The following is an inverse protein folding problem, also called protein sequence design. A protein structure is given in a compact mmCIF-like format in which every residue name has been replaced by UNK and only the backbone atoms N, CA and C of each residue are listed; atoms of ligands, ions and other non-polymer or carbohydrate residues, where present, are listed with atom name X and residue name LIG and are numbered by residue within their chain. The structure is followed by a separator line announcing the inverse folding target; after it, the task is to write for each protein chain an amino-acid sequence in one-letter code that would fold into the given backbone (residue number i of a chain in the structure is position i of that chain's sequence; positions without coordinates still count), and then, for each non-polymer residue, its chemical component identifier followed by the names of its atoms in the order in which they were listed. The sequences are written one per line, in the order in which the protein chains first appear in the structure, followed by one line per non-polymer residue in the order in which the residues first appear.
data_IF_471062119781
#
_entry.id   IF_471062119781
#
_cell.length_a   1.000
_cell.length_b   1.000
_cell.length_c   1.000
_cell.angle_alpha   90.00
_cell.angle_beta   90.00
_cell.angle_gamma   90.00
#
_symmetry.space_group_name_H-M   'P 1'
#
loop_
_entity.id
_entity.type
_entity.pdbx_description
1 polymer ?
#
# COMPACT_ATOMS: atom_id res chain seq x y z
N UNK A 1 -6.01 18.13 -14.25
CA UNK A 1 -5.77 16.78 -13.99
C UNK A 1 -4.72 16.60 -13.31
N UNK A 2 -3.46 17.18 -13.12
CA UNK A 2 -2.04 17.45 -12.77
C UNK A 2 -2.25 18.26 -11.56
N UNK A 3 -2.89 19.65 -11.38
CA UNK A 3 -2.86 20.05 -10.40
C UNK A 3 -3.90 19.48 -9.00
N UNK A 4 -4.41 18.74 -9.46
CA UNK A 4 -5.50 17.74 -8.30
C UNK A 4 -4.21 17.13 -7.78
N UNK A 5 -3.77 15.92 -8.92
CA UNK A 5 -2.92 14.86 -8.45
C UNK A 5 -1.94 15.69 -7.39
N UNK A 6 -1.41 16.75 -7.90
CA UNK A 6 -0.24 17.06 -6.91
C UNK A 6 -0.44 18.18 -5.34
N UNK A 7 -1.80 18.46 -5.25
CA UNK A 7 -2.42 18.56 -4.04
C UNK A 7 -2.89 17.61 -3.48
N UNK A 8 -3.48 16.35 -3.69
CA UNK A 8 -3.73 15.52 -3.06
C UNK A 8 -2.50 14.27 -2.25
N UNK A 9 -1.02 14.45 -3.29
CA UNK A 9 -0.06 13.75 -3.10
C UNK A 9 0.59 14.57 -1.86
N UNK A 10 0.60 15.85 -2.14
CA UNK A 10 0.95 17.01 -1.13
C UNK A 10 0.54 16.67 0.26
N UNK A 11 -0.42 16.42 0.02
CA UNK A 11 -1.82 16.84 1.35
C UNK A 11 -1.88 15.20 2.11
N UNK A 12 -1.58 14.31 1.39
CA UNK A 12 -1.26 12.98 1.95
C UNK A 12 0.26 12.76 2.69
N UNK A 13 0.86 13.48 1.86
CA UNK A 13 2.45 13.74 2.90
C UNK A 13 2.27 13.98 3.69
N UNK A 14 1.44 14.92 3.84
CA UNK A 14 1.62 16.08 4.83
C UNK A 14 1.08 15.49 6.67
N UNK A 15 -0.03 14.47 6.30
CA UNK A 15 -0.15 13.39 7.41
C UNK A 15 0.81 12.26 7.40
N UNK A 16 1.58 12.20 6.71
CA UNK A 16 3.29 11.16 6.84
C UNK A 16 3.78 11.82 8.40
N UNK A 17 3.77 11.45 9.32
CA UNK A 17 4.44 11.16 10.78
C UNK A 17 5.97 10.21 10.91
N UNK A 18 6.90 10.63 10.48
CA UNK A 18 8.20 9.60 10.68
C UNK A 18 8.50 9.26 12.22
N UNK A 19 8.47 9.68 13.03
CA UNK A 19 7.73 9.26 14.65
C UNK A 19 6.80 8.40 15.22
N UNK A 20 5.97 8.45 14.19
CA UNK A 20 5.07 7.56 14.06
C UNK A 20 5.28 6.14 14.14
N UNK A 21 6.34 6.01 12.74
CA UNK A 21 7.07 5.11 12.40
C UNK A 21 8.01 4.31 13.27
N UNK A 22 8.61 5.08 13.80
CA UNK A 22 9.37 4.95 15.06
C UNK A 22 8.99 4.50 16.40
N UNK A 23 7.69 4.50 16.44
CA UNK A 23 6.94 4.09 17.43
C UNK A 23 6.38 2.22 17.22
N UNK A 24 6.05 2.07 15.86
CA UNK A 24 5.73 1.02 15.31
C UNK A 24 6.00 0.49 14.46
N UNK A 25 7.56 0.27 14.63
CA UNK A 25 8.40 0.10 13.34
C UNK A 25 8.20 -1.65 13.00
N UNK A 26 7.28 -2.24 13.76
CA UNK A 26 6.84 -3.74 13.24
C UNK A 26 5.46 -3.59 12.49
N UNK A 27 4.86 -3.00 12.43
CA UNK A 27 3.45 -1.87 11.61
C UNK A 27 3.72 -2.12 10.09
N UNK A 28 5.05 -0.97 10.31
CA UNK A 28 5.58 -0.35 9.15
C UNK A 28 6.45 -1.50 8.08
N UNK A 29 7.30 -2.43 9.48
CA UNK A 29 8.06 -3.68 8.25
C UNK A 29 6.91 -5.05 7.78
N UNK A 30 5.84 -4.86 8.44
CA UNK A 30 5.06 -5.83 8.28
C UNK A 30 4.12 -5.87 6.85
N UNK A 31 3.98 -4.34 6.56
CA UNK A 31 2.89 -3.04 5.55
C UNK A 31 3.81 -3.52 4.24
N UNK A 32 5.12 -3.15 4.63
CA UNK A 32 6.04 -3.05 3.30
C UNK A 32 6.43 -4.45 3.11
N UNK A 33 6.59 -5.53 3.73
CA UNK A 33 6.65 -6.98 3.02
C UNK A 33 4.98 -7.61 2.75
N UNK A 34 4.35 -7.34 3.31
CA UNK A 34 3.06 -7.86 2.39
C UNK A 34 2.77 -7.16 1.36
N UNK A 35 3.20 -5.52 0.81
CA UNK A 35 2.94 -5.22 -0.44
C UNK A 35 4.17 -5.45 -1.38
N UNK A 36 5.13 -5.44 -0.97
CA UNK A 36 6.34 -6.05 -1.76
C UNK A 36 6.61 -7.09 -2.25
N UNK A 37 6.16 -8.47 -0.94
CA UNK A 37 6.05 -9.77 -1.32
C UNK A 37 4.66 -10.56 -1.18
N UNK A 38 3.84 -10.13 -0.47
CA UNK A 38 2.59 -11.13 0.27
C UNK A 38 1.53 -10.92 -1.00
N UNK A 39 1.51 -9.55 -1.44
CA UNK A 39 0.71 -9.40 -2.30
C UNK A 39 0.55 -10.00 -3.69
N UNK A 40 2.13 -9.66 -4.09
CA UNK A 40 2.57 -10.25 -5.54
C UNK A 40 3.03 -11.83 -5.74
N UNK A 41 3.15 -12.18 -4.20
CA UNK A 41 3.08 -13.63 -4.14
C UNK A 41 2.09 -14.72 -4.26
N UNK A 42 1.04 -13.87 -4.21
CA UNK A 42 -0.26 -14.21 -4.01
C UNK A 42 -0.83 -14.06 -5.29
N UNK A 43 -0.28 -12.95 -6.11
CA UNK A 43 -0.82 -12.53 -7.54
C UNK A 43 -0.37 -14.01 -8.11
N UNK A 44 1.12 -14.06 -7.97
CA UNK A 44 1.51 -14.80 -8.83
C UNK A 44 1.17 -16.48 -8.73
N UNK A 45 0.69 -16.63 -7.50
CA UNK A 45 0.22 -17.90 -7.85
C UNK A 45 -1.20 -18.59 -8.26
N UNK A 46 -2.12 -17.40 -8.04
CA UNK A 46 -3.22 -16.94 -8.47
C UNK A 46 -2.98 -17.28 -10.07
N UNK A 47 -2.59 -16.45 -11.08
CA UNK A 47 -2.50 -16.45 -11.62
C UNK A 47 -1.40 -17.59 -12.62
N UNK A 48 -0.51 -18.34 -11.95
CA UNK A 48 0.01 -19.43 -12.55
C UNK A 48 -1.71 -20.32 -12.31
N UNK A 49 -1.63 -20.73 -11.14
CA UNK A 49 -2.91 -21.94 -10.67
C UNK A 49 -4.36 -21.63 -11.89
N UNK A 50 -4.36 -20.79 -12.47
CA UNK A 50 -5.19 -20.33 -13.17
C UNK A 50 -4.96 -20.45 -14.91
N UNK A 51 -3.63 -21.19 -15.09
CA UNK A 51 -2.87 -22.00 -16.30
C UNK A 51 -2.19 -20.80 -17.06
N UNK A 52 -2.06 -19.61 -16.48
CA UNK A 52 -1.17 -18.67 -17.75
C UNK A 52 0.14 -18.66 -17.28
N UNK A 53 0.85 -18.69 -18.82
CA UNK A 53 2.62 -18.48 -18.52
C UNK A 53 3.18 -17.83 -17.38
N UNK A 54 4.69 -18.22 -17.05
CA UNK A 54 5.36 -17.22 -15.95
C UNK A 54 5.39 -15.94 -15.96
N UNK A 55 5.30 -15.97 -17.91
CA UNK A 55 5.41 -14.17 -18.11
C UNK A 55 4.16 -13.04 -17.55
N UNK A 56 3.43 -13.90 -17.64
CA UNK A 56 2.42 -12.99 -17.71
C UNK A 56 2.32 -13.22 -16.07
N UNK A 57 2.22 -14.25 -15.49
CA UNK A 57 2.22 -13.82 -13.68
C UNK A 57 3.09 -12.83 -13.12
N UNK A 58 4.36 -12.90 -13.88
CA UNK A 58 5.46 -12.15 -13.01
C UNK A 58 4.82 -10.78 -13.44
N UNK A 59 4.47 -10.40 -14.57
CA UNK A 59 4.20 -8.99 -15.31
C UNK A 59 2.95 -8.36 -14.08
N UNK A 60 1.71 -9.55 -13.77
CA UNK A 60 0.75 -9.14 -12.98
C UNK A 60 1.25 -8.87 -11.39
N UNK A 61 2.57 -9.95 -11.18
CA UNK A 61 2.87 -9.66 -9.51
C UNK A 61 3.16 -7.96 -9.44
N UNK A 62 4.48 -7.80 -10.13
CA UNK A 62 5.07 -6.61 -10.55
C UNK A 62 4.14 -5.28 -10.32
N UNK A 63 3.05 -5.53 -11.05
CA UNK A 63 2.40 -4.52 -11.45
C UNK A 63 1.56 -4.39 -10.29
N UNK A 64 1.09 -5.33 -9.30
CA UNK A 64 0.18 -5.24 -8.19
C UNK A 64 1.39 -5.33 -6.75
N UNK A 65 2.62 -5.29 -7.16
CA UNK A 65 3.20 -4.54 -5.75
C UNK A 65 3.61 -3.42 -4.92
N UNK A 66 2.74 -2.31 -5.42
CA UNK A 66 2.93 -0.98 -5.45
C UNK A 66 1.30 -0.73 -4.80
N UNK A 67 0.81 0.49 -3.76
CA UNK A 67 0.51 0.95 -3.32
C UNK A 67 -0.37 1.97 -4.44
N UNK A 68 -1.46 2.20 -4.47
CA UNK A 68 -2.61 2.72 -5.16
C UNK A 68 -2.74 4.14 -4.77
N UNK A 69 -2.92 5.33 -5.16
CA UNK A 69 -3.66 6.47 -4.89
C UNK A 69 -4.72 6.33 -4.35
N UNK A 70 -6.03 5.28 -4.85
CA UNK A 70 -7.04 4.97 -3.52
C UNK A 70 -6.40 4.08 -2.51
N UNK A 71 -5.71 3.30 -2.65
CA UNK A 71 -5.60 2.27 -1.41
C UNK A 71 -5.37 4.39 -0.04
N UNK A 72 -4.64 5.18 -0.45
CA UNK A 72 -4.36 6.21 0.73
C UNK A 72 -6.12 7.16 0.38
N UNK A 73 -6.56 7.00 -0.31
CA UNK A 73 -7.95 7.68 0.15
C UNK A 73 -9.23 6.86 0.89
N UNK A 74 -9.12 5.04 0.70
CA UNK A 74 -8.99 4.38 1.76
C UNK A 74 -8.99 3.93 2.73
N UNK A 75 -7.56 4.73 2.95
CA UNK A 75 -6.73 4.65 4.43
C UNK A 75 -7.57 5.71 5.36
N UNK A 76 -7.69 7.14 4.52
CA UNK A 76 -8.15 8.13 4.97
C UNK A 76 -10.06 7.93 5.10
N UNK A 77 -10.70 7.52 4.74
CA UNK A 77 -12.11 7.01 4.92
C UNK A 77 -11.72 5.93 6.08
N UNK A 78 -11.23 4.85 6.23
CA UNK A 78 -10.48 4.40 7.52
C UNK A 78 -10.38 4.54 8.70
N UNK A 79 -9.68 5.81 8.67
CA UNK A 79 -9.45 6.18 10.11
C UNK A 79 -10.48 7.54 10.46
N UNK A 80 -11.18 8.26 9.20
CA UNK A 80 -12.24 8.85 9.71
C UNK A 80 -13.12 8.20 10.14
N UNK A 81 -13.54 6.74 10.01
CA UNK A 81 -14.54 5.99 10.55
C UNK A 81 -14.18 5.09 11.86
N UNK A 82 -12.71 5.54 12.27
CA UNK A 82 -11.79 4.97 13.50
C UNK A 82 -11.78 3.25 13.47
N UNK A 83 -11.80 3.02 12.47
CA UNK A 83 -11.09 1.43 11.73
C UNK A 83 -10.26 1.21 12.09
N UNK A 84 -9.52 2.27 11.84
CA UNK A 84 -7.51 2.03 12.00
C UNK A 84 -6.77 1.99 13.18
N UNK A 85 -6.21 0.66 13.96
CA UNK A 85 -5.32 0.97 14.75
C UNK A 85 -4.43 2.44 14.55
N UNK A 86 -4.34 3.12 16.11
CA UNK A 86 -3.59 4.29 15.88
C UNK A 86 -2.16 3.78 15.11
N UNK A 87 -1.34 4.68 13.89
CA UNK A 87 -0.60 4.49 12.92
C UNK A 87 -0.46 3.73 11.85
N UNK A 88 -1.41 2.90 11.73
CA UNK A 88 -1.80 2.49 10.22
C UNK A 88 -1.87 2.91 9.35
N UNK A 89 -2.37 4.19 9.01
CA UNK A 89 -2.52 5.58 7.77
C UNK A 89 -0.91 5.61 7.46
N UNK A 90 0.23 6.02 8.75
CA UNK A 90 1.67 6.04 8.59
C UNK A 90 1.81 5.28 8.08
N UNK A 91 2.10 3.75 8.63
CA UNK A 91 3.10 2.88 7.98
C UNK A 91 2.53 2.29 5.95
N UNK A 92 0.81 2.70 5.74
CA UNK A 92 0.62 2.80 4.70
C UNK A 92 1.36 4.02 3.34
N UNK A 93 1.37 4.95 4.07
CA UNK A 93 2.00 6.16 3.54
C UNK A 93 3.66 6.16 3.14
N UNK A 94 4.03 5.58 4.27
CA UNK A 94 5.22 5.17 4.31
C UNK A 94 6.10 4.02 3.15
N UNK A 95 5.32 2.86 3.39
CA UNK A 95 5.59 1.64 2.21
C UNK A 95 5.04 1.92 0.82
#
# INVERSE_FOLDING_TARGET
RDAFAVLFFVSVGMLFDPVQLMKAPGLFVATVAIVLLGKPAAAFLIVTLLGYGSRIALGVSVALSQIGEFSLILATVADQLGIFPAGATNALVGA
#
